data_IF_258627815603
#
_entry.id   IF_258627815603
#
_cell.length_a   1.000
_cell.length_b   1.000
_cell.length_c   1.000
_cell.angle_alpha   90.00
_cell.angle_beta   90.00
_cell.angle_gamma   90.00
#
_symmetry.space_group_name_H-M   'P 1'
#
loop_
_entity.id
_entity.type
_entity.pdbx_description
1 polymer ?
#
# COMPACT_ATOMS: atom_id res chain seq x y z
N UNK A 1 1.22 17.24 -5.85
CA UNK A 1 1.11 16.34 -4.19
C UNK A 1 2.41 15.78 -4.70
N UNK A 2 3.30 15.47 -3.56
CA UNK A 2 4.27 14.83 -3.92
C UNK A 2 4.10 13.67 -3.05
N UNK A 3 4.98 12.39 -3.61
CA UNK A 3 4.71 11.23 -3.65
C UNK A 3 4.92 10.65 -1.75
N UNK A 4 3.99 9.84 -1.20
CA UNK A 4 4.46 9.42 0.17
C UNK A 4 5.58 8.92 -0.12
N UNK A 5 6.69 9.42 1.29
CA UNK A 5 7.91 8.73 1.00
C UNK A 5 8.11 7.64 1.70
N UNK A 6 9.17 6.83 1.36
CA UNK A 6 9.20 5.41 2.29
C UNK A 6 9.38 5.57 4.15
N UNK A 7 9.83 6.65 4.55
CA UNK A 7 9.79 6.71 5.87
C UNK A 7 8.57 7.24 7.21
N UNK A 8 7.30 7.95 5.63
CA UNK A 8 5.79 8.32 5.89
C UNK A 8 5.36 7.11 6.13
N UNK A 9 5.71 5.96 5.76
CA UNK A 9 4.66 4.59 5.35
C UNK A 9 4.54 4.12 6.74
N UNK A 10 3.40 3.94 7.12
CA UNK A 10 3.24 3.44 8.48
C UNK A 10 3.31 1.53 8.20
N UNK A 11 3.96 0.76 9.00
CA UNK A 11 3.48 -0.40 9.03
C UNK A 11 2.81 -1.06 10.04
N UNK A 12 1.70 -2.38 9.56
CA UNK A 12 0.99 -2.94 10.47
C UNK A 12 1.94 -3.62 11.34
N UNK A 13 2.76 -4.05 11.09
CA UNK A 13 3.31 -5.82 11.35
C UNK A 13 4.77 -5.35 10.98
N UNK A 14 6.09 -6.14 12.01
CA UNK A 14 7.36 -6.10 11.86
C UNK A 14 7.70 -6.73 10.53
N UNK A 15 8.63 -6.21 9.69
CA UNK A 15 8.95 -7.15 8.78
C UNK A 15 10.68 -7.01 8.98
N UNK A 16 10.59 -8.33 9.49
CA UNK A 16 12.10 -8.91 9.21
C UNK A 16 13.42 -9.11 8.25
N UNK A 17 12.74 -9.18 7.20
CA UNK A 17 13.45 -9.24 5.88
C UNK A 17 13.65 -7.99 5.51
N UNK A 18 14.67 -7.49 5.47
CA UNK A 18 14.90 -5.71 4.80
C UNK A 18 14.94 -6.06 3.65
N UNK A 19 15.07 -6.55 2.57
CA UNK A 19 15.06 -6.69 1.22
C UNK A 19 13.51 -6.58 0.72
N UNK A 20 12.66 -7.29 1.71
CA UNK A 20 11.22 -7.57 1.38
C UNK A 20 10.67 -6.23 1.62
N UNK A 21 11.13 -5.84 2.88
CA UNK A 21 10.97 -4.58 3.55
C UNK A 21 11.06 -3.25 2.89
N UNK A 22 12.35 -3.16 2.01
CA UNK A 22 12.84 -1.79 1.56
C UNK A 22 11.66 -1.80 -0.26
N UNK A 23 11.89 -3.22 -0.79
CA UNK A 23 10.66 -3.77 -1.94
C UNK A 23 9.39 -2.73 -2.12
N UNK A 24 8.95 -3.84 -0.58
CA UNK A 24 7.53 -2.99 0.29
C UNK A 24 7.40 -0.99 -0.37
N UNK A 25 8.41 -0.90 0.44
CA UNK A 25 8.38 0.69 0.60
C UNK A 25 8.71 1.51 -0.55
N UNK A 26 9.89 0.98 -1.34
CA UNK A 26 9.77 1.78 -2.87
C UNK A 26 8.56 1.35 -3.92
N UNK A 27 7.91 0.17 -3.76
CA UNK A 27 6.63 0.25 -4.63
C UNK A 27 5.70 0.76 -3.84
N UNK A 28 5.24 1.51 -2.99
CA UNK A 28 4.38 2.47 -2.16
C UNK A 28 4.78 3.77 -2.79
N UNK A 29 5.92 3.73 -2.54
CA UNK A 29 6.22 5.53 -2.97
C UNK A 29 6.23 5.07 -4.48
N UNK A 30 6.69 4.71 -5.48
CA UNK A 30 6.01 4.63 -6.89
C UNK A 30 4.65 4.61 -7.22
N UNK A 31 3.84 3.63 -6.39
CA UNK A 31 2.78 3.75 -7.10
C UNK A 31 1.80 4.96 -6.15
N UNK A 32 2.66 5.70 -5.14
CA UNK A 32 2.08 7.01 -4.79
C UNK A 32 2.01 8.62 -5.93
N UNK A 33 3.41 8.28 -6.62
CA UNK A 33 3.79 8.88 -8.05
C UNK A 33 3.10 8.75 -8.78
N UNK A 34 1.70 8.09 -8.93
CA UNK A 34 0.40 7.90 -9.88
C UNK A 34 -0.24 8.70 -9.77
N UNK A 35 -0.99 9.37 -10.55
CA UNK A 35 -2.33 10.75 -11.00
C UNK A 35 -3.41 10.32 -9.85
N UNK A 36 -3.62 8.96 -9.75
CA UNK A 36 -4.82 7.98 -9.37
C UNK A 36 -4.86 8.33 -7.72
N UNK A 37 -3.60 7.99 -7.07
CA UNK A 37 -3.02 7.74 -5.86
C UNK A 37 -2.34 8.84 -5.26
N UNK A 38 -1.92 10.22 -5.85
CA UNK A 38 -1.24 11.47 -5.62
C UNK A 38 -1.94 11.99 -4.60
N UNK A 39 -3.56 11.94 -4.49
CA UNK A 39 -4.17 12.91 -3.69
C UNK A 39 -4.33 12.27 -2.04
N UNK A 40 -3.47 11.10 -1.91
CA UNK A 40 -3.64 10.87 -0.64
C UNK A 40 -2.27 11.23 -0.25
N UNK A 41 -2.20 11.33 1.24
CA UNK A 41 -1.13 11.87 1.87
C UNK A 41 -1.24 10.29 2.72
N UNK A 42 -1.61 9.58 3.37
CA UNK A 42 -1.38 8.61 4.13
C UNK A 42 -1.41 7.26 3.84
N UNK A 43 -0.17 6.72 3.82
CA UNK A 43 -0.08 5.35 3.89
C UNK A 43 0.34 4.31 4.57
N UNK A 44 -0.09 3.12 4.73
CA UNK A 44 -0.31 2.08 5.75
C UNK A 44 0.25 1.14 4.93
N UNK A 45 1.09 0.28 5.23
CA UNK A 45 1.29 -1.16 5.01
C UNK A 45 0.38 -1.97 5.55
N UNK A 46 -0.15 -2.89 4.94
CA UNK A 46 -1.45 -4.10 5.20
C UNK A 46 -0.27 -5.10 5.45
N UNK A 47 0.22 -5.62 4.29
CA UNK A 47 0.76 -7.03 3.46
C UNK A 47 2.06 -6.25 3.17
N UNK A 48 3.21 -7.18 3.17
CA UNK A 48 4.13 -6.77 1.91
C UNK A 48 4.22 -7.84 0.36
N UNK A 49 4.72 -7.56 -0.16
CA UNK A 49 4.91 -8.70 -1.15
C UNK A 49 4.44 -9.80 -1.06
N UNK A 50 3.21 -9.92 -2.00
CA UNK A 50 2.65 -11.87 -1.81
C UNK A 50 1.97 -12.26 -2.91
N UNK A 51 1.69 -13.66 -3.01
CA UNK A 51 0.79 -14.08 -4.29
C UNK A 51 -0.54 -14.29 -3.52
N UNK A 52 -1.86 -14.19 -4.15
CA UNK A 52 -3.27 -14.47 -3.36
C UNK A 52 -3.75 -15.87 -4.31
N UNK A 53 -4.32 -16.77 -3.60
CA UNK A 53 -5.33 -17.48 -4.51
C UNK A 53 -6.02 -17.29 -5.65
N UNK A 54 -6.36 -15.99 -5.68
CA UNK A 54 -6.85 -15.91 -6.45
C UNK A 54 -6.30 -14.92 -7.21
N UNK A 55 -5.59 -14.12 -7.17
CA UNK A 55 -4.78 -13.34 -7.57
C UNK A 55 -2.94 -13.94 -7.83
N UNK A 56 -2.74 -14.44 -8.96
CA UNK A 56 -1.18 -15.38 -8.80
C UNK A 56 -0.29 -14.31 -9.23
N UNK A 57 -0.54 -12.98 -9.11
CA UNK A 57 0.57 -11.66 -9.67
C UNK A 57 0.90 -11.27 -8.09
N UNK A 58 2.33 -11.12 -8.11
CA UNK A 58 2.68 -10.35 -6.77
C UNK A 58 2.39 -9.53 -6.66
N UNK A 59 1.84 -9.10 -5.08
CA UNK A 59 1.32 -7.68 -5.50
C UNK A 59 1.73 -7.14 -3.23
N UNK A 60 2.12 -5.69 -3.64
CA UNK A 60 1.46 -5.32 -1.94
C UNK A 60 0.40 -4.80 -1.78
N UNK A 61 -0.08 -5.23 -0.29
CA UNK A 61 -1.49 -4.72 -0.02
C UNK A 61 -1.41 -3.22 0.86
N UNK A 62 -1.44 -2.04 0.55
CA UNK A 62 -1.36 -0.77 1.51
C UNK A 62 -3.00 -0.25 1.33
N UNK A 63 -3.13 0.61 2.41
CA UNK A 63 -4.40 1.30 2.84
C UNK A 63 -3.42 2.53 2.60
N UNK A 64 -4.42 3.25 1.57
CA UNK A 64 -4.42 4.72 1.39
C UNK A 64 -5.46 5.58 1.89
N UNK A 65 -4.97 6.75 2.59
CA UNK A 65 -6.12 7.49 3.32
C UNK A 65 -5.67 8.78 2.57
N UNK A 66 -6.45 9.56 2.70
CA UNK A 66 -6.25 11.10 3.20
C UNK A 66 -6.62 11.46 4.46
N UNK A 67 -5.79 12.80 4.78
CA UNK A 67 -6.37 13.12 5.99
C UNK A 67 -7.72 13.07 6.62
N UNK A 68 -8.54 13.43 5.66
CA UNK A 68 -9.88 13.90 6.15
C UNK A 68 -10.81 12.09 6.31
N UNK A 69 -10.27 11.10 5.36
CA UNK A 69 -10.81 9.83 5.18
C UNK A 69 -10.36 9.17 6.57
N UNK A 70 -8.98 9.08 6.85
CA UNK A 70 -8.17 8.85 7.93
C UNK A 70 -8.52 9.16 9.35
N UNK A 71 -9.01 10.59 9.46
CA UNK A 71 -9.79 11.19 10.66
C UNK A 71 -11.22 10.35 10.61
N UNK A 72 -12.12 10.24 9.54
CA UNK A 72 -12.98 9.22 10.12
C UNK A 72 -13.11 7.78 9.93
N UNK A 73 -11.55 7.51 10.75
CA UNK A 73 -11.39 5.75 9.99
C UNK A 73 -11.63 5.25 8.86
N UNK A 74 -11.48 5.71 7.97
CA UNK A 74 -11.59 5.10 6.44
C UNK A 74 -10.79 5.20 5.83
N UNK A 75 -10.70 4.08 4.97
CA UNK A 75 -9.52 4.39 4.02
C UNK A 75 -9.76 3.38 2.63
N UNK A 76 -8.85 3.26 1.69
CA UNK A 76 -9.02 2.82 0.53
C UNK A 76 -7.79 1.65 0.65
N UNK A 77 -8.22 0.22 0.02
CA UNK A 77 -7.61 -0.95 0.00
C UNK A 77 -6.57 -0.41 -1.18
N UNK A 78 -5.64 -0.48 -1.59
CA UNK A 78 -4.39 -1.04 -3.13
C UNK A 78 -4.05 -1.72 -2.72
N UNK A 79 -4.07 -2.53 -4.48
CA UNK A 79 -2.65 -4.06 -4.70
C UNK A 79 -2.06 -3.23 -5.29
N UNK A 80 -0.76 -3.30 -4.88
CA UNK A 80 0.30 -2.23 -5.97
C UNK A 80 1.50 -3.87 -6.56
N UNK A 81 1.23 -4.17 -7.73
CA UNK A 81 1.77 -5.34 -8.22
C UNK A 81 2.78 -5.02 -9.22
N UNK A 82 4.03 -6.03 -9.29
CA UNK A 82 4.91 -5.36 -9.08
C UNK A 82 5.63 -6.47 -10.60
N UNK A 83 6.50 -6.61 -10.65
CA UNK A 83 6.91 -7.94 -11.78
C UNK A 83 8.47 -8.90 -11.07
N UNK A 84 9.05 -9.54 -11.45
CA UNK A 84 9.88 -10.23 -10.73
C UNK A 84 11.04 -10.00 -10.28
N UNK A 85 11.59 -8.51 -10.89
CA UNK A 85 12.58 -7.75 -10.64
C UNK A 85 12.29 -7.15 -9.58
N UNK A 86 10.82 -6.89 -9.16
CA UNK A 86 10.52 -5.79 -7.86
C UNK A 86 10.21 -4.27 -8.39
N UNK A 87 9.77 -4.57 -9.64
CA UNK A 87 9.44 -2.98 -10.63
C UNK A 87 8.02 -2.72 -10.10
N UNK A 88 7.65 -1.57 -10.39
CA UNK A 88 5.97 -1.69 -10.16
C UNK A 88 5.46 -1.63 -11.71
N UNK A 89 4.52 -2.48 -11.64
CA UNK A 89 4.09 -2.82 -12.97
C UNK A 89 2.44 -2.14 -12.60
N UNK A 90 1.83 -1.87 -11.94
CA UNK A 90 0.33 -1.63 -11.48
C UNK A 90 0.24 -1.88 -10.31
N UNK A 91 -1.21 -0.82 -9.99
CA UNK A 91 -2.23 -0.96 -9.12
C UNK A 91 -3.66 -1.11 -9.54
N UNK A 92 -4.14 -1.58 -8.52
CA UNK A 92 -6.07 -1.46 -8.19
C UNK A 92 -5.96 -1.05 -6.63
N UNK A 93 -7.03 0.17 -6.78
CA UNK A 93 -7.18 0.59 -6.11
C UNK A 93 -9.03 0.05 -5.71
N UNK A 94 -9.28 -0.44 -4.50
CA UNK A 94 -10.31 -1.24 -4.14
C UNK A 94 -11.07 0.29 -3.30
N UNK A 95 -12.93 0.07 -3.72
CA UNK A 95 -13.58 0.67 -2.92
C UNK A 95 -12.99 1.64 -1.16
N UNK A 96 -13.26 2.58 -1.24
CA UNK A 96 -13.59 2.99 0.27
C UNK A 96 -14.43 2.04 1.09
N UNK A 97 -13.45 1.60 2.26
CA UNK A 97 -14.24 0.53 3.01
C UNK A 97 -13.66 1.46 4.50
N UNK A 98 -14.35 1.47 5.46
CA UNK A 98 -14.45 1.89 6.85
C UNK A 98 -13.32 0.86 6.77
N UNK A 99 -12.66 1.44 7.90
CA UNK A 99 -11.23 0.90 8.43
C UNK A 99 -11.49 -0.46 9.60
N UNK A 100 -12.10 -1.66 9.40
CA UNK A 100 -12.43 -2.26 10.54
C UNK A 100 -11.43 -2.72 11.44
N UNK A 101 -11.12 -2.10 12.59
CA UNK A 101 -10.09 -2.39 13.29
C UNK A 101 -10.48 -4.36 13.38
N UNK A 102 -9.72 -4.93 12.90
CA UNK A 102 -9.26 -6.14 13.19
C UNK A 102 -10.02 -6.74 14.04
N UNK A 103 -11.56 -7.72 13.95
CA UNK A 103 -11.72 -8.40 15.00
C UNK A 103 -10.94 -9.21 15.67
N UNK A 104 -11.18 -9.07 17.05
CA UNK A 104 -9.96 -10.12 17.91
C UNK A 104 -10.52 -11.69 17.84
#
# INVERSE_FOLDING_TARGET
>A
MSPIPRHAVKLTQRIRNSDLRNLTLSLIEDATQKPDLAHFTIAILKNPSHTSHTDLRPHATALFATEEQFKNNKAQTAHIYHDEQGRYTGHRLYQERENKSSDE
#
